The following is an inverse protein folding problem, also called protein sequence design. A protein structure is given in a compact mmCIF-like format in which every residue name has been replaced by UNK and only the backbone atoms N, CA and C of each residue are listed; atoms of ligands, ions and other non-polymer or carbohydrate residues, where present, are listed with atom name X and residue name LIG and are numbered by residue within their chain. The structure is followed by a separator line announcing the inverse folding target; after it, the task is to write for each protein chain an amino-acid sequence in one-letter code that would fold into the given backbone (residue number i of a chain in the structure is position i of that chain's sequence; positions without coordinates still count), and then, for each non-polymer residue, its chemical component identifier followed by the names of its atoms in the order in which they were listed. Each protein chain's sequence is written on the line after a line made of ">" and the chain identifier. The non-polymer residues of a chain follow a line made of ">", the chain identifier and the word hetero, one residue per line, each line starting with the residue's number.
data_IF_802076872825
#
_entry.id   IF_802076872825
#
_cell.length_a   1.000
_cell.length_b   1.000
_cell.length_c   1.000
_cell.angle_alpha   90.00
_cell.angle_beta   90.00
_cell.angle_gamma   90.00
#
_symmetry.space_group_name_H-M   'P 1'
#
loop_
_entity.id
_entity.type
_entity.pdbx_description
1 polymer ?
#
# COMPACT_ATOMS: atom_id res chain seq x y z
N UNK A 1 3.24 13.22 -0.08
CA UNK A 1 2.73 13.01 -0.84
C UNK A 1 0.93 14.03 -0.51
N UNK A 2 0.71 13.67 0.81
CA UNK A 2 -0.88 14.01 1.28
C UNK A 2 -1.01 15.98 1.61
N UNK A 3 0.21 16.08 2.43
CA UNK A 3 0.58 17.74 1.93
C UNK A 3 0.82 18.64 0.65
N UNK A 4 1.10 17.89 -0.53
CA UNK A 4 1.15 18.25 -1.61
C UNK A 4 -0.19 18.31 -2.33
N UNK A 5 -1.37 17.11 -2.28
CA UNK A 5 -2.45 17.03 -2.46
C UNK A 5 -3.21 17.94 -1.84
N UNK A 6 -3.48 17.99 -0.42
CA UNK A 6 -4.32 18.99 0.72
C UNK A 6 -3.94 20.10 0.00
N UNK A 7 -2.89 20.93 -0.35
CA UNK A 7 -2.75 22.28 -0.73
C UNK A 7 -3.26 22.44 -1.91
N UNK A 8 -3.25 21.31 -3.34
CA UNK A 8 -3.94 21.44 -4.76
C UNK A 8 -5.42 21.18 -4.37
N UNK A 9 -5.94 20.32 -3.60
CA UNK A 9 -7.19 20.73 -3.50
C UNK A 9 -7.89 21.76 -2.56
N UNK A 10 -7.24 22.24 -1.98
CA UNK A 10 -7.51 23.35 -0.79
C UNK A 10 -8.12 22.29 0.23
N UNK A 11 -8.40 21.62 0.96
CA UNK A 11 -8.51 20.64 1.57
C UNK A 11 -6.93 20.15 3.01
N UNK A 12 -7.55 20.16 4.07
CA UNK A 12 -6.58 19.70 5.42
C UNK A 12 -5.96 18.51 5.01
N UNK A 13 -5.07 17.76 5.37
CA UNK A 13 -4.10 17.20 5.14
C UNK A 13 -5.11 15.92 5.47
N UNK A 14 -6.04 15.98 7.09
CA UNK A 14 -6.69 14.90 7.83
C UNK A 14 -7.91 14.30 6.75
N UNK A 15 -8.36 15.45 6.04
CA UNK A 15 -9.44 15.09 4.98
C UNK A 15 -9.24 14.21 3.67
N UNK A 16 -7.50 14.44 3.11
CA UNK A 16 -7.00 13.84 2.16
C UNK A 16 -6.82 12.26 2.17
N UNK A 17 -6.52 12.27 3.74
CA UNK A 17 -6.12 10.62 4.21
C UNK A 17 -6.88 9.89 4.65
N UNK A 18 -8.16 10.79 5.08
CA UNK A 18 -9.43 9.80 5.13
C UNK A 18 -10.11 9.54 3.54
N UNK A 19 -10.06 10.37 3.06
CA UNK A 19 -10.38 10.13 1.50
C UNK A 19 -9.61 8.79 0.99
N UNK A 20 -8.40 8.75 0.89
CA UNK A 20 -7.37 7.66 1.14
C UNK A 20 -7.93 6.20 1.54
N UNK A 21 -8.36 6.96 2.76
CA UNK A 21 -8.35 5.66 3.69
C UNK A 21 -9.87 4.31 3.62
N UNK A 22 -10.99 5.53 2.89
CA UNK A 22 -12.01 4.93 2.44
C UNK A 22 -11.96 4.26 1.49
N UNK A 23 -10.86 4.22 0.54
CA UNK A 23 -10.52 3.67 -1.26
C UNK A 23 -9.77 1.94 -0.73
N UNK A 24 -9.76 1.90 0.73
CA UNK A 24 -8.51 0.79 1.69
C UNK A 24 -9.12 -0.18 2.18
N UNK A 25 -9.75 -1.29 2.30
CA UNK A 25 -10.16 -2.10 3.39
C UNK A 25 -9.67 -1.87 4.41
N UNK A 26 -8.92 -1.98 4.68
CA UNK A 26 -7.69 -1.71 5.96
C UNK A 26 -7.73 -0.58 6.65
N UNK A 27 -8.46 0.32 6.10
CA UNK A 27 -9.03 1.73 6.20
C UNK A 27 -7.58 2.09 6.59
N UNK A 28 -6.42 2.27 6.45
CA UNK A 28 -4.84 2.62 6.69
C UNK A 28 -4.23 2.65 5.60
N UNK A 29 -2.54 3.28 5.72
CA UNK A 29 -1.78 3.27 4.39
C UNK A 29 -1.04 2.04 5.08
N UNK A 30 -0.49 1.26 4.41
CA UNK A 30 0.70 0.08 5.05
C UNK A 30 2.34 1.10 5.73
N UNK A 31 2.18 0.14 6.26
CA UNK A 31 3.77 0.69 6.42
C UNK A 31 4.67 0.37 5.96
N UNK A 32 6.05 0.28 5.97
CA UNK A 32 6.99 0.15 4.86
C UNK A 32 7.51 -1.13 5.30
N UNK A 33 7.49 -1.80 6.99
CA UNK A 33 7.80 -2.98 7.50
C UNK A 33 7.00 -4.14 6.63
N UNK A 34 5.51 -3.88 6.56
CA UNK A 34 4.77 -4.16 5.83
C UNK A 34 4.99 -5.10 4.45
N UNK A 35 5.36 -3.94 3.62
CA UNK A 35 6.58 -4.52 2.16
C UNK A 35 7.73 -5.07 2.47
N UNK A 36 8.50 -4.69 3.63
CA UNK A 36 9.83 -5.65 3.50
C UNK A 36 9.60 -6.85 3.92
N UNK A 37 8.63 -7.52 4.92
CA UNK A 37 8.50 -8.45 5.01
C UNK A 37 7.98 -9.63 4.03
N UNK A 38 7.60 -9.17 2.81
CA UNK A 38 6.78 -9.95 1.76
C UNK A 38 8.28 -9.61 0.95
N UNK A 39 8.95 -8.72 0.83
CA UNK A 39 10.11 -8.60 0.17
C UNK A 39 11.53 -9.96 1.02
N UNK A 40 11.22 -9.71 2.26
CA UNK A 40 12.28 -11.03 2.94
C UNK A 40 12.03 -12.31 2.88
N UNK A 41 10.60 -12.24 2.77
CA UNK A 41 9.62 -13.69 2.38
C UNK A 41 10.13 -14.70 1.12
N UNK A 42 10.13 -13.69 -0.10
CA UNK A 42 10.25 -13.32 -1.55
C UNK A 42 11.82 -14.08 -1.81
N UNK A 43 13.15 -13.17 -1.16
CA UNK A 43 14.09 -13.65 -1.38
C UNK A 43 15.11 -14.84 0.31
N UNK A 44 13.66 -15.30 1.19
CA UNK A 44 14.04 -16.29 1.80
C UNK A 44 14.79 -17.56 0.83
N UNK A 45 15.79 -18.31 1.02
CA UNK A 45 16.50 -19.21 0.11
C UNK A 45 15.64 -20.31 -0.12
N UNK A 46 14.46 -20.16 0.93
CA UNK A 46 13.94 -21.65 0.36
C UNK A 46 13.04 -21.08 -0.77
N UNK A 47 12.41 -20.29 -1.29
CA UNK A 47 11.65 -19.83 -1.86
C UNK A 47 12.23 -19.58 -3.71
N UNK A 48 12.98 -20.71 -4.00
CA UNK A 48 13.56 -21.01 -4.85
C UNK A 48 13.25 -21.35 -7.03
N UNK A 49 11.90 -21.26 -6.18
CA UNK A 49 10.99 -21.32 -7.60
C UNK A 49 9.70 -19.85 -7.83
N UNK A 50 9.55 -19.40 -7.22
CA UNK A 50 8.78 -18.15 -7.11
C UNK A 50 9.21 -16.99 -8.12
N UNK A 51 9.03 -16.72 -9.35
CA UNK A 51 9.37 -15.73 -10.17
C UNK A 51 8.54 -15.30 -10.87
N UNK A 52 8.79 -13.99 -11.93
CA UNK A 52 7.97 -13.44 -12.60
C UNK A 52 6.41 -12.88 -12.10
N UNK A 53 6.34 -13.18 -11.14
CA UNK A 53 4.90 -12.78 -10.13
C UNK A 53 4.96 -11.21 -9.62
N UNK A 54 3.82 -10.74 -9.49
CA UNK A 54 3.30 -9.87 -9.17
C UNK A 54 2.38 -10.02 -7.81
N UNK A 55 2.92 -9.23 -6.97
CA UNK A 55 2.04 -9.42 -5.52
C UNK A 55 1.94 -8.28 -4.92
N UNK A 56 0.57 -7.81 -4.92
CA UNK A 56 -0.34 -6.49 -4.21
C UNK A 56 -0.01 -6.87 -2.77
N UNK A 57 0.39 -5.37 -2.36
CA UNK A 57 0.71 -5.47 -0.57
C UNK A 57 -0.37 -3.94 -0.58
N UNK A 58 -1.68 -3.57 -0.72
CA UNK A 58 -2.33 -2.45 -0.77
C UNK A 58 -3.34 -2.53 0.54
N UNK A 59 -3.39 -3.70 1.23
CA UNK A 59 -4.57 -3.76 2.22
C UNK A 59 -6.17 -3.81 1.46
N UNK A 60 -5.72 -4.29 0.02
CA UNK A 60 -7.50 -4.44 -0.77
C UNK A 60 -7.76 -3.70 -1.28
N UNK A 61 -6.83 -2.71 -1.62
CA UNK A 61 -7.52 -1.44 -2.75
C UNK A 61 -7.98 -1.99 -3.83
N UNK A 62 -7.07 -3.20 -4.52
CA UNK A 62 -7.40 -3.24 -5.83
C UNK A 62 -8.27 -4.67 -5.69
N UNK A 63 -9.82 -4.56 -6.14
CA UNK A 63 -10.65 -5.34 -6.03
C UNK A 63 -10.81 -6.40 -6.66
N UNK A 64 -9.78 -6.34 -8.29
CA UNK A 64 -9.91 -7.96 -9.32
C UNK A 64 -8.39 -7.88 -9.38
N UNK A 65 -8.15 -9.02 -9.56
CA UNK A 65 -6.20 -9.23 -10.44
C UNK A 65 -6.38 -9.99 -11.46
#
# INVERSE_FOLDING_TARGET
>A
MDQVRAEKAGKTVEEIRQSAFAGIPLGRYGKPEEYGKLAAFLLAPSNTYITGQTVLVDGGMVKAF
#
